data_IF_288576129251
#
_entry.id   IF_288576129251
#
_cell.length_a   1.000
_cell.length_b   1.000
_cell.length_c   1.000
_cell.angle_alpha   90.00
_cell.angle_beta   90.00
_cell.angle_gamma   90.00
#
_symmetry.space_group_name_H-M   'P 1'
#
loop_
_entity.id
_entity.type
_entity.pdbx_description
1 polymer ?
#
# COMPACT_ATOMS: atom_id res chain seq x y z
N UNK A 1 28.89 8.13 -19.27
CA UNK A 1 27.20 8.47 -19.26
C UNK A 1 27.24 9.93 -18.71
N UNK A 2 27.73 10.16 -17.46
CA UNK A 2 27.94 11.31 -16.50
C UNK A 2 28.20 12.40 -17.15
N UNK A 3 29.28 12.05 -18.50
CA UNK A 3 29.83 13.17 -19.39
C UNK A 3 29.41 14.12 -20.39
N UNK A 4 27.81 13.57 -20.37
CA UNK A 4 26.97 14.01 -21.22
C UNK A 4 25.64 15.09 -20.27
N UNK A 5 25.96 15.14 -19.39
CA UNK A 5 25.02 16.08 -18.78
C UNK A 5 25.84 17.76 -18.48
N UNK A 6 24.84 18.22 -18.04
CA UNK A 6 25.49 20.09 -18.35
C UNK A 6 26.09 20.02 -16.79
N UNK A 7 26.93 21.01 -16.47
CA UNK A 7 28.20 20.98 -15.45
C UNK A 7 26.97 20.93 -14.01
N UNK A 8 25.89 21.32 -13.99
CA UNK A 8 25.04 21.85 -13.13
C UNK A 8 24.45 20.71 -11.89
N UNK A 9 23.97 19.45 -13.50
CA UNK A 9 23.77 18.44 -13.16
C UNK A 9 24.34 16.96 -12.56
N UNK A 10 25.69 17.44 -12.57
CA UNK A 10 26.61 16.37 -12.12
C UNK A 10 26.54 16.17 -10.75
N UNK A 11 26.59 17.19 -9.96
CA UNK A 11 26.70 16.94 -8.50
C UNK A 11 25.53 16.41 -7.94
N UNK A 12 24.45 16.14 -8.70
CA UNK A 12 23.03 15.42 -8.14
C UNK A 12 22.80 14.11 -8.64
N UNK A 13 23.67 13.52 -9.96
CA UNK A 13 23.77 12.20 -10.61
C UNK A 13 24.89 11.99 -9.84
N UNK A 14 26.26 11.95 -9.35
CA UNK A 14 26.93 11.55 -8.42
C UNK A 14 26.63 11.32 -7.33
N UNK A 15 25.33 12.25 -6.72
CA UNK A 15 25.23 11.70 -5.24
C UNK A 15 24.19 10.51 -5.22
N UNK A 16 23.37 10.08 -6.27
CA UNK A 16 22.63 9.13 -6.83
C UNK A 16 23.36 7.90 -6.82
N UNK A 17 24.23 7.96 -7.58
CA UNK A 17 25.37 6.88 -8.01
C UNK A 17 26.22 6.15 -7.16
N UNK A 18 26.53 6.99 -6.25
CA UNK A 18 27.45 6.64 -5.06
C UNK A 18 26.59 6.01 -3.52
N UNK A 19 25.57 5.75 -3.42
CA UNK A 19 25.03 5.31 -2.61
C UNK A 19 23.28 4.78 -2.93
N UNK A 20 23.19 4.35 -4.04
CA UNK A 20 21.66 4.00 -4.52
C UNK A 20 21.20 2.61 -3.91
N UNK A 21 21.88 1.84 -3.38
CA UNK A 21 20.90 0.94 -2.52
C UNK A 21 20.34 0.82 -1.25
N UNK A 22 20.88 2.05 -0.77
CA UNK A 22 20.88 2.28 1.02
C UNK A 22 19.31 2.66 1.09
N UNK A 23 19.32 3.71 0.40
CA UNK A 23 18.24 4.60 0.06
C UNK A 23 16.82 4.61 -0.39
N UNK A 24 17.37 3.26 -1.61
CA UNK A 24 15.83 3.20 -2.37
C UNK A 24 15.57 1.68 -1.07
N UNK A 25 16.61 1.02 -0.98
CA UNK A 25 16.28 -0.38 0.20
C UNK A 25 15.19 0.58 1.60
N UNK A 26 15.90 1.51 1.93
CA UNK A 26 14.77 2.11 3.13
C UNK A 26 13.59 2.46 2.51
N UNK A 27 13.45 3.36 1.29
CA UNK A 27 12.24 3.81 0.67
C UNK A 27 11.45 3.01 0.68
N UNK A 28 11.74 1.77 0.06
CA UNK A 28 10.77 0.27 0.19
C UNK A 28 10.72 -0.51 1.24
N UNK A 29 11.46 -0.43 2.21
CA UNK A 29 11.49 -1.06 3.38
C UNK A 29 10.65 -0.42 4.35
N UNK A 30 9.72 0.81 4.23
CA UNK A 30 9.24 1.67 4.98
C UNK A 30 7.65 1.71 4.10
N UNK A 31 7.50 1.65 2.47
CA UNK A 31 6.75 1.77 1.68
C UNK A 31 5.91 0.43 2.08
N UNK A 32 6.68 -0.80 2.33
CA UNK A 32 5.85 -2.05 2.19
C UNK A 32 5.32 -2.31 3.83
N UNK A 33 5.79 -1.36 5.06
CA UNK A 33 6.01 -1.52 6.38
C UNK A 33 4.17 -1.23 6.25
N UNK A 34 4.43 0.40 5.68
CA UNK A 34 3.07 1.36 5.82
C UNK A 34 1.99 0.71 4.98
N UNK A 35 2.30 -0.22 3.98
CA UNK A 35 1.35 -1.13 3.42
C UNK A 35 0.86 -2.29 4.16
N UNK A 36 1.01 -2.87 4.23
CA UNK A 36 1.33 -4.49 5.38
C UNK A 36 0.51 -4.18 6.82
N UNK A 37 1.55 -3.06 7.79
CA UNK A 37 0.67 -2.74 9.13
C UNK A 37 -0.87 -2.64 8.89
N UNK A 38 -1.27 -0.92 8.24
CA UNK A 38 -2.83 -0.93 8.42
C UNK A 38 -3.46 -2.17 7.51
N UNK A 39 -3.31 -3.29 6.38
CA UNK A 39 -4.04 -4.19 6.26
C UNK A 39 -3.84 -5.21 7.06
N UNK A 40 -2.85 -5.41 8.11
CA UNK A 40 -2.88 -6.34 9.21
C UNK A 40 -3.73 -6.33 10.21
N UNK A 41 -3.53 -4.50 10.11
CA UNK A 41 -3.94 -4.00 11.51
C UNK A 41 -5.32 -3.93 11.31
N UNK A 42 -6.29 -3.95 10.33
CA UNK A 42 -7.79 -4.33 10.24
C UNK A 42 -8.34 -5.19 10.41
N UNK A 43 -7.44 -6.22 9.87
CA UNK A 43 -7.57 -7.67 9.66
C UNK A 43 -8.03 -8.12 11.31
N UNK A 44 -6.77 -7.70 12.11
CA UNK A 44 -6.49 -7.85 13.24
C UNK A 44 -7.64 -7.71 14.33
N UNK A 45 -8.29 -6.28 13.98
CA UNK A 45 -9.14 -5.63 14.43
C UNK A 45 -10.63 -6.27 13.83
N UNK A 46 -10.93 -6.36 12.90
CA UNK A 46 -12.40 -7.52 12.21
C UNK A 46 -12.15 -8.75 12.93
N UNK A 47 -11.03 -9.28 13.16
CA UNK A 47 -11.83 -10.64 13.94
C UNK A 47 -11.06 -10.59 15.32
N UNK A 48 -11.34 -9.70 16.11
CA UNK A 48 -10.97 -9.50 17.71
C UNK A 48 -12.42 -8.79 17.97
N UNK A 49 -12.71 -7.72 17.00
CA UNK A 49 -14.01 -7.16 17.51
C UNK A 49 -15.48 -7.87 16.78
N UNK A 50 -15.10 -9.46 16.17
CA UNK A 50 -15.91 -10.09 15.11
C UNK A 50 -17.02 -9.18 14.15
N UNK A 51 -16.19 -8.01 14.12
CA UNK A 51 -17.40 -6.82 13.12
C UNK A 51 -17.09 -7.31 11.64
N UNK A 52 -18.46 -7.09 11.03
CA UNK A 52 -17.99 -7.15 9.42
C UNK A 52 -18.51 -5.59 9.35
N UNK A 53 -18.05 -4.62 8.71
CA UNK A 53 -18.04 -3.68 7.97
C UNK A 53 -19.22 -3.58 7.11
N UNK A 54 -20.15 -2.76 6.65
CA UNK A 54 -20.95 -2.95 5.55
C UNK A 54 -21.13 -3.02 4.47
N UNK A 55 -21.04 -3.51 3.64
CA UNK A 55 -19.96 -3.79 2.45
C UNK A 55 -21.02 -3.17 1.27
N UNK A 56 -20.62 -2.73 0.27
CA UNK A 56 -21.43 -2.54 -1.52
C UNK A 56 -21.61 -3.73 -1.70
N UNK A 57 -23.03 -3.80 -2.47
CA UNK A 57 -23.88 -5.36 -2.67
C UNK A 57 -22.77 -5.91 -4.00
N UNK A 58 -22.26 -5.38 -4.81
CA UNK A 58 -21.10 -6.09 -5.35
C UNK A 58 -19.99 -6.17 -4.75
N UNK A 59 -19.18 -5.91 -4.36
CA UNK A 59 -18.36 -6.48 -3.23
C UNK A 59 -18.85 -7.75 -2.62
N UNK A 60 -19.72 -8.12 -2.07
CA UNK A 60 -20.31 -8.99 -1.43
C UNK A 60 -20.70 -10.09 -2.66
N UNK A 61 -20.91 -9.97 -3.56
CA UNK A 61 -21.64 -10.83 -4.93
C UNK A 61 -19.94 -11.37 -5.18
N UNK A 62 -18.91 -10.51 -5.32
CA UNK A 62 -17.68 -10.96 -6.02
C UNK A 62 -17.22 -11.72 -5.27
N UNK A 63 -17.18 -11.54 -3.81
CA UNK A 63 -16.44 -12.46 -2.65
C UNK A 63 -17.25 -13.97 -2.68
N UNK A 64 -18.63 -14.18 -2.64
CA UNK A 64 -19.74 -15.20 -3.17
C UNK A 64 -19.44 -15.95 -4.53
N UNK A 65 -19.32 -15.22 -5.26
CA UNK A 65 -18.85 -15.89 -7.10
C UNK A 65 -17.23 -16.48 -6.74
N UNK A 66 -16.24 -15.73 -6.07
CA UNK A 66 -15.33 -16.42 -6.03
C UNK A 66 -14.98 -17.46 -5.39
N UNK A 67 -15.74 -17.47 -4.50
CA UNK A 67 -15.69 -18.78 -3.39
C UNK A 67 -16.47 -19.58 -3.28
N UNK A 68 -17.47 -19.21 -4.65
CA UNK A 68 -18.39 -20.73 -4.86
C UNK A 68 -17.37 -21.42 -5.89
N UNK A 69 -16.80 -20.59 -6.78
CA UNK A 69 -15.66 -21.18 -7.73
C UNK A 69 -14.37 -22.04 -7.98
N UNK A 70 -14.09 -21.27 -6.00
CA UNK A 70 -12.48 -21.46 -5.46
C UNK A 70 -12.67 -23.09 -4.68
N UNK A 71 -13.77 -23.19 -4.27
CA UNK A 71 -13.61 -24.44 -3.49
C UNK A 71 -15.14 -25.11 -3.64
N UNK A 72 -14.45 -26.43 -4.20
CA UNK A 72 -16.16 -27.58 -4.62
C UNK A 72 -16.72 -27.44 -2.81
N UNK A 73 -18.34 -27.20 -3.36
CA UNK A 73 -19.27 -27.70 -1.93
C UNK A 73 -19.01 -28.96 -1.19
N UNK A 74 -18.46 -29.88 -1.64
CA UNK A 74 -18.40 -30.80 -1.01
C UNK A 74 -17.09 -30.69 0.10
N UNK A 75 -16.60 -29.82 0.20
CA UNK A 75 -15.65 -29.33 1.75
C UNK A 75 -15.87 -28.03 1.89
N UNK A 76 -17.19 -27.76 2.38
CA UNK A 76 -17.61 -26.97 3.38
C UNK A 76 -17.15 -25.85 4.59
N UNK A 77 -15.83 -25.13 3.64
CA UNK A 77 -15.00 -24.47 5.36
C UNK A 77 -16.28 -23.99 6.28
N UNK A 78 -16.33 -23.75 7.33
CA UNK A 78 -16.67 -23.02 8.48
C UNK A 78 -17.36 -21.47 8.18
N UNK A 79 -18.38 -20.78 8.09
CA UNK A 79 -18.37 -19.82 8.06
C UNK A 79 -17.92 -18.52 8.59
N UNK A 80 -16.60 -19.47 9.11
CA UNK A 80 -15.55 -18.45 9.71
C UNK A 80 -14.19 -18.08 8.26
N UNK A 81 -14.33 -19.22 7.35
CA UNK A 81 -13.38 -18.84 6.76
C UNK A 81 -13.79 -17.80 5.51
N UNK A 82 -15.25 -17.90 5.39
CA UNK A 82 -16.17 -17.25 4.11
C UNK A 82 -15.99 -15.91 4.97
N UNK A 83 -16.08 -15.59 6.23
CA UNK A 83 -15.78 -14.40 6.95
C UNK A 83 -14.37 -13.97 6.77
N UNK A 84 -13.48 -14.88 6.71
CA UNK A 84 -11.99 -14.36 6.91
C UNK A 84 -11.88 -13.89 5.73
N UNK A 85 -12.28 -14.50 4.33
CA UNK A 85 -11.97 -13.96 3.18
C UNK A 85 -12.70 -12.30 2.67
N UNK A 86 -14.27 -12.18 3.26
CA UNK A 86 -14.48 -11.26 2.96
C UNK A 86 -14.10 -10.51 4.28
N UNK A 87 -13.65 -10.07 5.13
CA UNK A 87 -12.91 -9.28 5.80
C UNK A 87 -11.52 -8.98 5.32
N UNK A 88 -10.97 -10.14 4.67
CA UNK A 88 -9.84 -9.73 3.67
C UNK A 88 -9.71 -9.11 2.50
N UNK A 89 -10.81 -9.22 2.40
CA UNK A 89 -10.96 -8.38 0.75
C UNK A 89 -11.30 -6.76 1.18
N UNK A 90 -12.06 -6.45 2.22
CA UNK A 90 -12.43 -5.72 2.83
C UNK A 90 -11.22 -4.68 2.92
N UNK A 91 -10.72 -5.17 4.71
CA UNK A 91 -9.48 -4.80 4.76
C UNK A 91 -8.56 -3.77 3.39
N UNK A 92 -8.13 -5.01 2.43
CA UNK A 92 -7.52 -4.60 1.30
C UNK A 92 -8.20 -3.52 0.88
N UNK A 93 -9.28 -3.22 0.40
CA UNK A 93 -10.30 -2.17 -0.60
C UNK A 93 -9.99 -1.26 0.52
N UNK A 94 -10.00 -1.36 2.32
CA UNK A 94 -10.21 0.25 2.72
C UNK A 94 -8.45 0.45 2.86
N UNK A 95 -7.57 -0.09 3.15
CA UNK A 95 -5.81 0.45 2.55
C UNK A 95 -5.66 0.63 1.01
N UNK A 96 -6.36 0.08 0.31
CA UNK A 96 -6.47 0.40 -1.24
C UNK A 96 -6.69 2.11 -1.34
N UNK A 97 -7.88 2.41 -0.74
CA UNK A 97 -8.78 3.70 -0.67
C UNK A 97 -8.07 4.60 0.44
N UNK A 98 -6.82 4.22 1.05
CA UNK A 98 -6.17 4.89 1.56
C UNK A 98 -4.98 5.24 0.67
N UNK A 99 -4.88 4.74 -0.88
CA UNK A 99 -3.89 4.92 -1.76
C UNK A 99 -3.77 6.54 -2.10
N UNK A 100 -4.74 6.70 -2.63
CA UNK A 100 -5.29 8.24 -3.03
C UNK A 100 -4.50 9.20 -2.39
N UNK A 101 -4.76 9.13 -0.83
CA UNK A 101 -4.26 10.12 0.38
C UNK A 101 -3.35 10.10 0.30
N UNK A 102 -2.50 8.46 0.09
CA UNK A 102 -0.97 8.22 0.23
C UNK A 102 -0.23 9.28 -0.86
N UNK A 103 -0.87 9.06 -2.27
CA UNK A 103 -0.49 9.70 -3.37
C UNK A 103 -0.85 11.30 -3.07
N UNK A 104 -1.48 11.71 -2.64
CA UNK A 104 -1.89 13.29 -2.63
C UNK A 104 -1.31 14.11 -1.45
N UNK A 105 -0.71 13.14 -0.38
CA UNK A 105 -0.40 13.84 0.84
C UNK A 105 1.12 13.99 0.27
N UNK A 106 1.47 12.69 -0.71
CA UNK A 106 3.08 12.67 -1.04
C UNK A 106 2.92 14.29 -1.97
N UNK A 107 2.29 14.50 -2.84
CA UNK A 107 2.34 15.72 -3.52
C UNK A 107 1.61 16.65 -2.79
N UNK A 108 1.18 16.93 -1.89
CA UNK A 108 0.84 18.36 -1.40
C UNK A 108 2.24 18.44 -0.44
N UNK A 109 3.14 17.39 -0.27
CA UNK A 109 4.03 17.69 0.75
C UNK A 109 5.40 17.91 0.00
N UNK A 110 5.59 17.63 -1.60
CA UNK A 110 6.32 17.50 -2.21
C UNK A 110 6.20 19.32 -3.10
N UNK A 111 5.83 19.89 -3.01
CA UNK A 111 6.36 21.47 -3.36
C UNK A 111 6.88 21.75 -2.14
N UNK A 112 6.21 21.76 -0.69
CA UNK A 112 7.04 22.22 0.63
C UNK A 112 8.52 21.36 1.06
N UNK A 113 8.81 20.47 0.32
CA UNK A 113 9.94 19.48 0.81
C UNK A 113 10.75 20.25 -0.43
N UNK A 114 10.42 20.41 -1.47
CA UNK A 114 11.25 21.10 -2.73
C UNK A 114 11.64 22.43 -2.59
N UNK A 115 10.88 23.02 -1.52
CA UNK A 115 11.08 24.63 -1.10
C UNK A 115 12.78 24.23 0.16
N UNK A 116 12.32 23.29 0.84
CA UNK A 116 13.29 23.20 2.06
C UNK A 116 14.45 22.73 1.69
N UNK A 117 14.79 21.67 0.53
CA UNK A 117 15.36 21.04 0.15
C UNK A 117 16.23 21.88 -0.78
N UNK A 118 16.01 22.82 -1.45
CA UNK A 118 16.86 23.38 -2.60
C UNK A 118 16.43 24.97 -1.45
N UNK A 119 18.14 25.02 -1.38
CA UNK A 119 18.32 26.61 -0.34
C UNK A 119 17.70 26.39 1.15
N UNK A 120 19.24 26.05 1.79
CA UNK A 120 19.94 27.54 2.36
C UNK A 120 21.39 27.20 2.40
N UNK A 121 22.04 28.43 1.02
CA UNK A 121 23.71 28.63 1.39
C UNK A 121 24.65 27.12 0.85
#
# INVERSE_FOLDING_TARGET
ILDKLPASMRPHAERLMNAPGSYVFTFLLIHEVTAVAPLFGLMWLFQVTDWMPPLPEGLMEAGKEFYSKAIPQDSLPSESATKLILQGATAFAIVKMILPLRVAFSLLITPWFARRSVIPL
#
